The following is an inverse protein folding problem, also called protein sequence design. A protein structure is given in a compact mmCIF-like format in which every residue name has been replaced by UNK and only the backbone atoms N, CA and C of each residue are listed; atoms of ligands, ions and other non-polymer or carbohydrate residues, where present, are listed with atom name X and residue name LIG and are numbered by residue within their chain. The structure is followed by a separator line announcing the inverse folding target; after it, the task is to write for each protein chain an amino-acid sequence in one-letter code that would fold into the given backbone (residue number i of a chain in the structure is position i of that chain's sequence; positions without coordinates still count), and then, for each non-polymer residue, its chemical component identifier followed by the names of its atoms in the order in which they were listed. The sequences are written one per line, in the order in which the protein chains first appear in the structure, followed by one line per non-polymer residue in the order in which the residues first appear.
data_IF_258898949730
#
_entry.id   IF_258898949730
#
_cell.length_a   1.000
_cell.length_b   1.000
_cell.length_c   1.000
_cell.angle_alpha   90.00
_cell.angle_beta   90.00
_cell.angle_gamma   90.00
#
_symmetry.space_group_name_H-M   'P 1'
#
loop_
_entity.id
_entity.type
_entity.pdbx_description
1 polymer ?
#
# COMPACT_ATOMS: atom_id res chain seq x y z
N UNK A 1 -5.24 0.64 -14.42
CA UNK A 1 -5.24 2.28 -14.50
C UNK A 1 -6.30 2.40 -13.40
N UNK A 2 -6.03 3.27 -12.69
CA UNK A 2 -7.31 3.97 -11.79
C UNK A 2 -8.60 4.61 -12.61
N UNK A 3 -9.44 4.44 -12.79
CA UNK A 3 -10.59 4.93 -13.69
C UNK A 3 -11.11 6.55 -13.44
N UNK A 4 -10.77 7.30 -12.19
CA UNK A 4 -10.57 8.31 -11.90
C UNK A 4 -9.96 9.40 -12.74
N UNK A 5 -8.85 9.24 -12.33
CA UNK A 5 -7.48 9.78 -13.36
C UNK A 5 -6.46 9.28 -14.14
N UNK A 6 -7.02 7.89 -14.48
CA UNK A 6 -6.26 7.21 -15.62
C UNK A 6 -4.63 7.07 -15.56
N UNK A 7 -4.21 7.48 -14.05
CA UNK A 7 -3.13 6.67 -13.55
C UNK A 7 -3.18 5.04 -13.79
N UNK A 8 -1.23 5.26 -13.52
CA UNK A 8 -1.52 3.45 -13.38
C UNK A 8 -0.33 3.38 -11.99
N UNK A 9 -1.31 2.47 -11.42
CA UNK A 9 -0.32 1.77 -10.43
C UNK A 9 0.28 0.38 -10.58
N UNK A 10 1.16 0.31 -9.84
CA UNK A 10 2.38 -1.34 -9.72
C UNK A 10 1.75 -2.16 -8.30
N UNK A 11 0.86 -2.63 -8.23
CA UNK A 11 0.70 -3.38 -6.97
C UNK A 11 2.00 -4.53 -7.62
N UNK A 12 2.74 -5.16 -6.23
CA UNK A 12 3.58 -6.27 -6.24
C UNK A 12 3.37 -7.15 -5.45
N UNK A 13 3.17 -8.30 -5.51
CA UNK A 13 2.89 -9.01 -4.47
C UNK A 13 4.58 -9.29 -3.87
N UNK A 14 3.84 -10.35 -2.89
CA UNK A 14 5.74 -10.37 -1.56
C UNK A 14 7.21 -10.28 -2.62
N UNK A 15 7.69 -9.46 -2.53
CA UNK A 15 9.11 -8.99 -2.64
C UNK A 15 10.30 -10.59 -2.01
N UNK A 16 10.53 -10.94 -3.29
CA UNK A 16 11.45 -12.33 -2.41
C UNK A 16 12.95 -11.75 -1.67
N UNK A 17 12.98 -12.29 -0.56
CA UNK A 17 13.83 -12.40 0.45
C UNK A 17 13.29 -10.79 1.43
N UNK A 18 11.69 -10.96 1.46
CA UNK A 18 11.15 -9.67 1.71
C UNK A 18 12.11 -8.23 1.72
N UNK A 19 12.49 -7.78 0.56
CA UNK A 19 13.12 -6.93 0.25
C UNK A 19 12.06 -5.96 0.40
N UNK A 20 12.02 -4.56 1.09
CA UNK A 20 10.83 -3.72 1.17
C UNK A 20 11.02 -2.87 -0.15
N UNK A 21 12.08 -2.30 -0.33
CA UNK A 21 12.52 -1.24 -1.07
C UNK A 21 12.83 -1.32 -2.66
N UNK A 22 12.69 -0.82 -3.60
CA UNK A 22 13.05 -0.92 -4.99
C UNK A 22 14.48 -0.19 -5.00
N UNK A 23 15.38 -0.55 -5.73
CA UNK A 23 16.91 -0.32 -5.79
C UNK A 23 17.05 1.57 -5.84
N UNK A 24 16.00 2.00 -6.65
CA UNK A 24 16.38 3.31 -7.21
C UNK A 24 15.14 4.41 -6.52
N UNK A 25 14.28 3.55 -5.22
CA UNK A 25 12.80 3.68 -4.45
C UNK A 25 13.64 4.88 -3.45
N UNK A 26 13.46 6.12 -2.95
CA UNK A 26 13.54 7.14 -1.80
C UNK A 26 12.52 7.21 -0.70
N UNK A 27 12.22 7.70 0.14
CA UNK A 27 11.38 8.37 1.04
C UNK A 27 11.32 7.25 2.17
N UNK A 28 10.44 7.32 2.82
CA UNK A 28 10.14 6.42 3.86
C UNK A 28 9.27 5.16 2.95
N UNK A 29 8.56 3.99 3.95
CA UNK A 29 7.56 3.19 3.80
C UNK A 29 6.64 2.92 4.64
N UNK A 30 5.64 3.67 4.50
CA UNK A 30 4.34 3.70 4.90
C UNK A 30 3.78 2.40 5.11
N UNK A 31 3.62 2.31 6.41
CA UNK A 31 2.31 0.85 6.92
C UNK A 31 1.49 0.90 7.86
N UNK A 32 0.32 0.48 7.28
CA UNK A 32 -0.72 0.49 8.07
C UNK A 32 -0.49 -0.30 9.50
N UNK A 33 -1.17 1.11 10.66
CA UNK A 33 -0.99 -0.13 12.14
C UNK A 33 -1.59 -1.25 12.09
N UNK A 34 -2.54 -1.41 11.45
CA UNK A 34 -3.45 -2.85 11.44
C UNK A 34 -1.99 -3.87 10.66
N UNK A 35 -1.61 -3.85 10.16
CA UNK A 35 -0.47 -4.60 9.31
C UNK A 35 0.74 -5.01 10.16
N UNK A 36 1.08 -3.86 11.33
CA UNK A 36 2.40 -4.01 11.65
C UNK A 36 2.65 -5.18 12.72
N UNK A 37 1.80 -5.56 13.18
CA UNK A 37 1.76 -6.99 13.58
C UNK A 37 2.02 -8.06 12.88
N UNK A 38 1.28 -8.43 12.13
CA UNK A 38 1.71 -9.01 10.77
C UNK A 38 2.55 -9.36 10.33
N UNK A 39 2.94 -8.35 10.06
CA UNK A 39 4.48 -7.68 9.01
C UNK A 39 5.37 -8.56 9.82
N UNK A 40 5.43 -7.80 10.61
CA UNK A 40 6.91 -8.03 12.48
C UNK A 40 6.76 -9.67 12.57
N UNK A 41 5.63 -10.53 12.35
CA UNK A 41 5.50 -11.69 12.62
C UNK A 41 5.90 -12.80 10.80
N UNK A 42 5.58 -12.17 10.52
CA UNK A 42 6.04 -12.74 8.95
C UNK A 42 7.90 -12.28 8.40
N UNK A 43 8.59 -10.77 8.88
CA UNK A 43 10.01 -11.56 8.53
C UNK A 43 10.58 -11.68 10.04
N UNK A 44 10.07 -12.23 11.45
CA UNK A 44 10.62 -12.45 12.29
C UNK A 44 11.12 -11.56 13.35
N UNK A 45 10.72 -10.33 13.12
CA UNK A 45 11.33 -9.15 13.58
C UNK A 45 10.52 -8.66 14.93
N UNK A 46 11.35 -7.84 16.27
CA UNK A 46 10.41 -7.57 17.03
C UNK A 46 9.98 -6.27 17.11
N UNK A 47 10.25 -5.01 15.90
CA UNK A 47 10.44 -3.77 15.55
C UNK A 47 10.62 -3.24 14.37
N UNK A 48 9.82 -2.44 13.91
CA UNK A 48 9.86 -1.44 12.78
C UNK A 48 11.86 -0.58 12.96
N UNK A 49 12.02 -0.53 11.93
CA UNK A 49 12.99 0.32 11.91
C UNK A 49 13.19 1.49 11.33
N UNK A 50 12.84 2.65 12.38
CA UNK A 50 11.96 3.99 12.24
C UNK A 50 12.94 4.65 11.39
N UNK A 51 14.02 4.37 10.99
CA UNK A 51 14.61 5.53 10.25
C UNK A 51 14.28 4.85 8.56
N UNK A 52 13.39 3.59 8.21
CA UNK A 52 13.05 3.30 7.12
C UNK A 52 11.50 2.99 7.32
N UNK A 53 10.65 3.20 7.68
CA UNK A 53 9.49 2.56 8.04
C UNK A 53 8.61 4.00 8.82
N UNK A 54 6.99 4.58 8.52
CA UNK A 54 6.82 5.32 8.89
C UNK A 54 5.03 4.19 9.09
N UNK A 55 4.52 4.25 10.61
CA UNK A 55 3.41 4.05 10.47
C UNK A 55 1.92 4.78 10.62
N UNK A 56 1.10 4.58 9.60
CA UNK A 56 -0.08 5.45 9.57
C UNK A 56 -1.18 4.72 9.65
N UNK A 57 -1.91 5.41 10.21
CA UNK A 57 -3.37 5.06 9.92
C UNK A 57 -4.16 5.38 8.45
N UNK A 58 -4.57 4.35 7.63
CA UNK A 58 -5.03 4.23 6.18
C UNK A 58 -6.87 4.07 6.71
N UNK A 59 -7.19 4.97 6.24
CA UNK A 59 -8.86 5.12 5.91
C UNK A 59 -9.30 4.47 5.57
N UNK A 60 -10.39 3.90 5.95
CA UNK A 60 -11.02 2.49 5.10
C UNK A 60 -12.53 3.78 4.50
N UNK A 61 -11.73 4.20 3.40
CA UNK A 61 -12.71 5.39 2.25
C UNK A 61 -13.15 4.09 0.94
N UNK A 62 -13.56 3.50 0.91
CA UNK A 62 -13.89 3.06 -0.21
C UNK A 62 -15.32 3.70 -0.72
N UNK A 63 -14.37 4.18 -2.06
CA UNK A 63 -15.70 4.92 -2.99
C UNK A 63 -16.61 4.31 -4.05
N UNK A 64 -17.26 2.83 -3.24
CA UNK A 64 -17.92 1.94 -4.15
C UNK A 64 -18.97 3.05 -4.80
N UNK A 65 -19.62 3.77 -4.38
CA UNK A 65 -20.66 4.46 -5.39
C UNK A 65 -20.53 4.94 -6.36
N UNK A 66 -19.60 5.88 -6.02
CA UNK A 66 -18.88 7.14 -6.85
C UNK A 66 -18.22 6.00 -8.53
N UNK A 67 -17.82 4.81 -7.76
CA UNK A 67 -16.74 4.14 -8.74
C UNK A 67 -17.66 3.40 -9.90
N UNK A 68 -19.07 2.77 -9.20
CA UNK A 68 -19.82 2.69 -9.93
C UNK A 68 -20.94 3.38 -10.89
N UNK A 69 -20.90 4.84 -10.51
CA UNK A 69 -21.47 5.62 -11.31
C UNK A 69 -20.41 5.71 -12.30
N UNK A 70 -19.43 5.75 -12.59
CA UNK A 70 -18.39 5.75 -13.47
C UNK A 70 -18.46 5.01 -14.23
N UNK A 71 -18.44 3.42 -13.99
CA UNK A 71 -18.65 2.20 -14.74
C UNK A 71 -19.75 2.33 -15.17
N UNK A 72 -21.22 2.69 -14.85
CA UNK A 72 -22.23 2.54 -15.40
C UNK A 72 -22.66 4.16 -16.35
N UNK A 73 -21.97 5.10 -16.26
CA UNK A 73 -21.95 5.63 -17.40
C UNK A 73 -21.91 5.54 -18.87
N UNK A 74 -22.61 5.78 -19.33
CA UNK A 74 -23.18 5.11 -21.06
C UNK A 74 -22.53 6.04 -21.43
N UNK A 75 -22.02 5.39 -22.60
CA UNK A 75 -20.99 5.97 -24.17
C UNK A 75 -22.38 6.35 -24.48
#
# INVERSE_FOLDING_TARGET
MDIENRDEYWISGLKKKVSNRHWAGRGKIMIDHRAVNEYLALIGEKELPLNLFEVIDIEDRFPVERVNELLNEKE
#
